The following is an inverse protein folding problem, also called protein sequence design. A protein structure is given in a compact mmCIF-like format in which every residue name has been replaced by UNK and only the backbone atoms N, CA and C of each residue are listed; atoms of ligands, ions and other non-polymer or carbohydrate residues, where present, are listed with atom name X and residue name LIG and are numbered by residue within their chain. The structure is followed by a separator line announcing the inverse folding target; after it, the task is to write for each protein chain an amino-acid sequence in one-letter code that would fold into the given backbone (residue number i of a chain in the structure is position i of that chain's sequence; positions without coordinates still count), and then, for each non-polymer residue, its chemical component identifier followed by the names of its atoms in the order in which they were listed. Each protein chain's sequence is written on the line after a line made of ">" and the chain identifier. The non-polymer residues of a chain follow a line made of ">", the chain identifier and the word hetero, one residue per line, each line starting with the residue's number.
data_IF_494439148051
#
_entry.id   IF_494439148051
#
_cell.length_a   1.000
_cell.length_b   1.000
_cell.length_c   1.000
_cell.angle_alpha   90.00
_cell.angle_beta   90.00
_cell.angle_gamma   90.00
#
_symmetry.space_group_name_H-M   'P 1'
#
loop_
_entity.id
_entity.type
_entity.pdbx_description
1 polymer ?
#
# COMPACT_ATOMS: atom_id res chain seq x y z
N UNK A 1 11.76 -3.68 14.52
CA UNK A 1 12.03 -4.62 12.45
C UNK A 1 10.77 -4.43 12.46
N UNK A 2 10.43 -4.13 11.00
CA UNK A 2 9.10 -4.11 10.42
C UNK A 2 9.35 -5.83 9.60
N UNK A 3 7.57 -6.34 10.14
CA UNK A 3 7.67 -8.01 10.09
C UNK A 3 6.37 -7.68 8.89
N UNK A 4 6.10 -8.35 8.28
CA UNK A 4 4.96 -8.91 7.55
C UNK A 4 4.57 -9.95 8.33
N UNK A 5 3.98 -10.37 9.85
CA UNK A 5 4.06 -11.36 10.31
C UNK A 5 2.67 -11.32 10.08
N UNK A 6 1.42 -10.96 9.78
CA UNK A 6 0.17 -11.36 9.59
C UNK A 6 -0.18 -10.51 8.25
N UNK A 7 -0.53 -11.06 7.38
CA UNK A 7 -1.32 -10.52 6.18
C UNK A 7 -2.45 -11.05 6.28
N UNK A 8 -3.56 -9.34 5.65
CA UNK A 8 -4.67 -9.47 5.16
C UNK A 8 -4.54 -8.92 3.67
N UNK A 9 -5.56 -10.02 3.11
CA UNK A 9 -6.21 -9.79 1.64
C UNK A 9 -7.37 -9.72 1.65
N UNK A 10 -8.10 -8.49 0.86
CA UNK A 10 -9.50 -8.16 1.02
C UNK A 10 -9.76 -8.15 -0.96
N UNK A 11 -10.65 -9.43 -0.67
CA UNK A 11 -11.49 -9.79 -1.81
C UNK A 11 -12.71 -9.40 -1.97
N UNK A 12 -13.12 -8.96 -3.31
CA UNK A 12 -14.26 -8.79 -3.79
C UNK A 12 -14.85 -9.55 -4.36
N UNK A 13 -14.68 -10.68 -4.30
CA UNK A 13 -15.43 -11.74 -5.36
C UNK A 13 -15.68 -11.31 -6.97
N UNK A 14 -14.44 -10.85 -7.41
CA UNK A 14 -14.57 -10.37 -9.12
C UNK A 14 -12.98 -11.05 -9.49
N UNK A 15 -12.73 -10.41 -10.69
CA UNK A 15 -11.50 -11.55 -11.39
C UNK A 15 -10.23 -10.70 -10.31
N UNK A 16 -10.43 -9.91 -9.82
CA UNK A 16 -9.11 -8.98 -8.70
C UNK A 16 -8.76 -9.69 -8.10
N UNK A 17 -9.24 -10.99 -7.56
CA UNK A 17 -9.08 -11.91 -6.72
C UNK A 17 -7.64 -13.00 -7.19
N UNK A 18 -8.23 -12.58 -8.30
CA UNK A 18 -6.97 -13.84 -8.97
C UNK A 18 -5.63 -13.49 -8.91
N UNK A 19 -5.26 -11.77 -9.06
CA UNK A 19 -4.15 -11.21 -8.82
C UNK A 19 -3.71 -10.93 -7.43
N UNK A 20 -4.65 -10.73 -6.52
CA UNK A 20 -4.45 -10.81 -5.28
C UNK A 20 -4.28 -11.88 -4.60
N UNK A 21 -4.61 -13.06 -4.92
CA UNK A 21 -4.30 -14.47 -4.28
C UNK A 21 -2.92 -14.71 -4.89
N UNK A 22 -2.46 -14.70 -6.26
CA UNK A 22 -1.28 -14.56 -6.84
C UNK A 22 -0.17 -13.82 -6.01
N UNK A 23 -0.47 -12.60 -5.91
CA UNK A 23 0.31 -11.64 -5.22
C UNK A 23 0.96 -11.86 -3.76
N UNK A 24 -0.53 -12.43 -3.19
CA UNK A 24 -0.10 -12.79 -2.01
C UNK A 24 0.69 -14.81 -1.45
N UNK A 25 0.78 -14.94 -2.84
CA UNK A 25 1.37 -16.47 -2.37
C UNK A 25 2.68 -15.98 -2.93
N UNK A 26 3.20 -15.05 -3.73
CA UNK A 26 4.53 -14.58 -3.61
C UNK A 26 5.24 -13.56 -2.65
N UNK A 27 4.83 -13.03 -2.49
CA UNK A 27 4.57 -12.59 -0.54
C UNK A 27 4.76 -13.52 0.39
N UNK A 28 3.97 -14.51 0.69
CA UNK A 28 4.31 -15.90 1.63
C UNK A 28 5.54 -16.31 1.36
N UNK A 29 5.75 -16.96 0.10
CA UNK A 29 7.21 -17.49 -0.75
C UNK A 29 8.75 -16.22 -0.22
N UNK A 30 8.16 -15.03 -0.66
CA UNK A 30 9.55 -14.26 0.28
C UNK A 30 9.89 -14.05 1.44
N UNK A 31 8.56 -13.29 2.22
CA UNK A 31 8.78 -12.95 3.51
C UNK A 31 8.09 -13.84 5.15
N UNK A 32 7.50 -15.16 4.10
CA UNK A 32 7.34 -16.27 5.03
C UNK A 32 6.54 -15.65 6.20
N UNK A 33 5.41 -15.19 6.30
CA UNK A 33 4.68 -14.43 7.32
C UNK A 33 4.06 -15.54 8.49
N UNK A 34 3.64 -15.43 9.49
CA UNK A 34 3.04 -16.29 10.65
C UNK A 34 1.01 -16.66 10.18
N UNK A 35 0.68 -15.90 9.50
CA UNK A 35 -0.43 -15.93 8.93
C UNK A 35 -1.08 -15.11 7.78
N UNK A 36 -1.87 -15.59 6.64
CA UNK A 36 -1.97 -15.13 5.80
C UNK A 36 -3.90 -15.18 5.91
N UNK A 37 -4.80 -13.84 6.43
CA UNK A 37 -6.27 -14.27 6.02
C UNK A 37 -6.63 -13.78 4.80
N UNK A 38 -7.53 -14.51 4.50
CA UNK A 38 -8.51 -14.18 3.04
C UNK A 38 -9.61 -13.31 3.25
N UNK A 39 -10.31 -12.05 3.26
CA UNK A 39 -11.13 -11.51 3.49
C UNK A 39 -12.46 -11.18 2.60
N UNK A 40 -13.30 -11.61 2.88
CA UNK A 40 -14.58 -11.05 1.52
C UNK A 40 -15.79 -10.37 2.93
N UNK A 41 -15.88 -9.15 2.65
CA UNK A 41 -17.03 -8.51 3.70
C UNK A 41 -18.22 -8.44 2.65
N UNK A 42 -19.11 -9.22 2.98
CA UNK A 42 -20.52 -8.76 1.86
C UNK A 42 -21.51 -7.84 2.73
N UNK A 43 -22.65 -7.58 1.81
CA UNK A 43 -23.49 -7.23 2.39
C UNK A 43 -24.57 -8.31 3.38
N UNK A 44 -24.95 -7.73 4.52
CA UNK A 44 -26.50 -8.38 4.87
C UNK A 44 -27.40 -8.40 4.33
N UNK A 45 -28.12 -9.42 4.04
CA UNK A 45 -29.56 -9.76 3.23
C UNK A 45 -30.34 -10.01 4.23
N UNK A 46 -31.16 -9.24 4.59
CA UNK A 46 -32.13 -10.50 5.50
C UNK A 46 -33.59 -10.52 4.14
N UNK A 47 -33.69 -12.03 4.20
CA UNK A 47 -34.41 -12.73 3.43
C UNK A 47 -35.91 -12.70 4.13
N UNK A 48 -36.48 -12.10 3.64
CA UNK A 48 -37.93 -12.76 4.15
C UNK A 48 -38.44 -13.50 4.98
N UNK A 49 -38.92 -14.01 5.59
CA UNK A 49 -39.65 -15.17 6.11
C UNK A 49 -40.54 -16.30 5.69
N UNK A 50 -41.12 -15.42 4.51
CA UNK A 50 -41.73 -15.81 3.87
C UNK A 50 -41.28 -16.65 2.16
N UNK A 51 -40.52 -16.43 2.17
CA UNK A 51 -39.06 -16.85 1.02
C UNK A 51 -38.39 -17.38 1.76
N UNK A 52 -38.25 -17.62 2.90
CA UNK A 52 -37.26 -19.08 3.36
C UNK A 52 -38.48 -20.16 3.68
N UNK A 53 -39.50 -20.07 3.86
CA UNK A 53 -40.83 -21.09 4.04
C UNK A 53 -40.99 -21.20 3.11
N UNK A 54 -41.11 -20.74 1.34
CA UNK A 54 -41.07 -21.67 0.05
C UNK A 54 -39.56 -22.21 -0.46
N UNK A 55 -38.45 -21.72 0.28
CA UNK A 55 -37.21 -22.16 -0.05
C UNK A 55 -36.44 -22.46 1.12
N UNK A 56 -36.64 -23.18 2.21
CA UNK A 56 -35.90 -23.95 2.84
C UNK A 56 -34.34 -24.06 3.29
N UNK A 57 -34.39 -24.23 1.74
CA UNK A 57 -32.47 -24.12 1.60
C UNK A 57 -31.68 -23.20 1.21
N UNK A 58 -32.40 -21.82 1.59
CA UNK A 58 -31.80 -20.74 1.65
C UNK A 58 -31.55 -20.29 3.45
N UNK A 59 -32.01 -21.27 4.07
CA UNK A 59 -31.76 -21.18 5.71
C UNK A 59 -29.83 -20.96 5.87
N UNK A 60 -29.23 -21.68 4.72
CA UNK A 60 -27.76 -21.49 5.33
C UNK A 60 -27.13 -20.51 4.96
N UNK A 61 -26.15 -19.86 6.07
CA UNK A 61 -25.89 -18.59 6.01
C UNK A 61 -25.26 -18.46 4.24
N UNK A 62 -25.32 -17.83 3.89
CA UNK A 62 -25.06 -17.48 2.27
C UNK A 62 -23.48 -16.87 2.30
N UNK A 63 -23.41 -16.58 3.89
CA UNK A 63 -21.76 -16.40 4.28
C UNK A 63 -21.06 -17.62 4.12
N UNK A 64 -21.48 -19.00 4.71
CA UNK A 64 -21.09 -19.94 4.74
C UNK A 64 -20.51 -20.55 2.68
N UNK A 65 -21.76 -20.03 2.00
CA UNK A 65 -21.47 -20.81 1.11
C UNK A 65 -20.22 -19.55 -0.12
N UNK A 66 -20.65 -18.91 0.09
CA UNK A 66 -19.44 -18.06 -0.14
C UNK A 66 -17.72 -18.22 0.68
N UNK A 67 -17.76 -18.72 1.28
CA UNK A 67 -16.90 -19.19 2.20
C UNK A 67 -15.94 -20.29 1.88
N UNK A 68 -17.33 -21.16 1.32
CA UNK A 68 -16.64 -22.60 0.46
C UNK A 68 -16.03 -22.62 -0.98
N UNK A 69 -16.86 -21.57 -1.67
CA UNK A 69 -16.10 -21.31 -3.26
C UNK A 69 -14.65 -20.43 -3.11
N UNK A 70 -14.87 -19.54 -2.04
CA UNK A 70 -13.39 -18.43 -2.10
C UNK A 70 -12.33 -19.68 -1.59
N UNK A 71 -13.14 -20.92 -0.52
CA UNK A 71 -12.04 -21.73 -0.18
C UNK A 71 -11.44 -22.56 -1.00
N UNK A 72 -12.28 -22.93 -1.91
CA UNK A 72 -11.78 -23.77 -3.68
C UNK A 72 -10.68 -22.77 -4.37
N UNK A 73 -11.55 -21.51 -4.87
CA UNK A 73 -10.70 -20.84 -5.79
C UNK A 73 -9.29 -20.42 -4.72
N UNK A 74 -8.94 -20.52 -3.46
CA UNK A 74 -7.81 -20.31 -2.83
C UNK A 74 -6.90 -21.57 -3.32
N UNK A 75 -7.92 -22.61 -2.78
CA UNK A 75 -7.06 -23.84 -3.09
C UNK A 75 -6.15 -24.16 -4.36
N UNK A 76 -6.79 -23.60 -5.29
CA UNK A 76 -6.19 -23.49 -6.41
C UNK A 76 -5.32 -22.50 -7.13
N UNK A 77 -5.01 -21.26 -6.77
CA UNK A 77 -4.25 -20.16 -6.89
C UNK A 77 -3.23 -20.13 -5.81
N UNK A 78 -2.99 -20.35 -4.35
CA UNK A 78 -2.63 -20.01 -3.09
C UNK A 78 -1.65 -21.61 -3.18
N UNK A 79 -0.25 -21.85 -3.07
CA UNK A 79 0.24 -22.67 -3.02
C UNK A 79 1.14 -22.61 -1.70
N UNK A 80 1.13 -21.57 -0.84
CA UNK A 80 2.00 -21.78 0.37
C UNK A 80 1.39 -22.20 1.65
N UNK A 81 -0.16 -22.84 1.15
CA UNK A 81 -1.10 -23.36 2.43
C UNK A 81 -0.25 -23.86 3.57
N UNK A 82 0.75 -25.16 3.38
CA UNK A 82 1.82 -25.19 4.33
C UNK A 82 2.50 -24.76 4.89
N UNK A 83 3.14 -23.78 4.78
CA UNK A 83 3.76 -22.49 5.35
C UNK A 83 3.86 -21.42 5.96
N UNK A 84 2.51 -21.44 5.74
CA UNK A 84 1.44 -20.24 6.84
C UNK A 84 0.11 -20.51 7.10
N UNK A 85 -0.14 -20.08 8.25
CA UNK A 85 -1.37 -20.11 8.85
C UNK A 85 -2.37 -19.30 7.62
N UNK A 86 -2.99 -20.31 7.01
CA UNK A 86 -4.24 -19.27 5.72
C UNK A 86 -5.45 -19.61 7.05
N UNK A 87 -6.32 -18.41 6.26
CA UNK A 87 -7.57 -18.20 7.01
C UNK A 87 -8.41 -18.10 6.06
N UNK A 88 -9.08 -18.46 5.89
CA UNK A 88 -10.62 -17.79 5.11
C UNK A 88 -11.37 -17.54 5.71
N UNK A 89 -12.36 -16.27 5.49
CA UNK A 89 -13.33 -15.38 5.76
C UNK A 89 -14.13 -14.61 5.39
N UNK A 90 -15.15 -14.67 5.77
CA UNK A 90 -16.30 -13.88 4.94
C UNK A 90 -16.90 -13.57 6.24
N UNK A 91 -17.89 -12.10 6.35
CA UNK A 91 -18.36 -11.27 7.23
C UNK A 91 -19.05 -10.83 6.59
N UNK A 92 -20.41 -10.60 7.38
CA UNK A 92 -21.34 -9.61 7.02
C UNK A 92 -21.15 -8.07 7.47
N UNK A 93 -21.05 -7.01 7.24
CA UNK A 93 -21.06 -5.60 7.57
C UNK A 93 -20.68 -4.27 6.40
N UNK A 94 -20.81 -3.14 7.02
CA UNK A 94 -19.62 -2.24 6.44
C UNK A 94 -18.34 -2.66 5.91
N UNK A 95 -18.26 -2.72 4.51
CA UNK A 95 -16.70 -3.04 4.18
C UNK A 95 -15.82 -2.71 4.78
N UNK A 96 -15.83 -1.29 4.34
CA UNK A 96 -14.84 -0.33 5.20
C UNK A 96 -14.47 -0.79 7.25
N UNK A 97 -15.70 -0.05 7.16
CA UNK A 97 -15.23 -0.80 8.95
C UNK A 97 -14.70 -1.85 9.33
N UNK A 98 -15.39 -3.10 8.82
CA UNK A 98 -15.13 -4.77 9.16
C UNK A 98 -13.78 -4.86 8.74
N UNK A 99 -13.43 -4.04 7.58
CA UNK A 99 -11.87 -4.39 7.38
C UNK A 99 -10.97 -3.76 8.48
N UNK A 100 -11.07 -2.80 9.15
CA UNK A 100 -11.05 -1.64 9.33
C UNK A 100 -10.44 -2.60 11.25
N UNK A 101 -11.66 -2.65 11.38
CA UNK A 101 -12.37 -3.53 12.63
C UNK A 101 -11.33 -4.86 12.68
N UNK A 102 -11.18 -5.92 11.82
CA UNK A 102 -10.49 -6.87 11.65
C UNK A 102 -9.17 -6.82 11.63
N UNK A 103 -8.64 -6.09 10.93
CA UNK A 103 -7.14 -5.49 11.00
C UNK A 103 -6.67 -4.95 12.31
N UNK A 104 -7.77 -4.33 12.98
CA UNK A 104 -7.24 -3.57 14.63
C UNK A 104 -7.03 -5.38 15.32
N UNK A 105 -8.17 -6.17 15.34
CA UNK A 105 -8.01 -7.01 16.76
C UNK A 105 -7.54 -8.32 15.86
N UNK A 106 -7.46 -8.40 15.13
CA UNK A 106 -6.22 -9.88 14.25
C UNK A 106 -4.62 -9.20 14.39
N UNK A 107 -4.31 -8.30 14.37
CA UNK A 107 -3.15 -7.46 14.73
C UNK A 107 -2.56 -7.52 13.35
N UNK A 108 -3.36 -7.48 12.14
CA UNK A 108 -2.63 -7.41 10.94
C UNK A 108 -1.84 -6.43 10.80
N UNK A 109 -0.69 -6.64 10.13
CA UNK A 109 0.79 -5.87 10.22
C UNK A 109 0.94 -5.19 8.84
N UNK A 110 0.09 -6.13 7.67
CA UNK A 110 0.02 -5.68 5.98
C UNK A 110 -1.18 -6.13 5.54
N UNK A 111 -2.26 -5.31 4.76
CA UNK A 111 -2.98 -5.53 4.52
C UNK A 111 -2.88 -5.11 2.69
N UNK A 112 -3.11 -6.30 1.78
CA UNK A 112 -3.08 -6.09 0.37
C UNK A 112 -4.63 -5.93 -0.52
N UNK A 113 -4.52 -4.93 -1.11
CA UNK A 113 -5.69 -4.30 -1.68
C UNK A 113 -6.07 -4.25 -3.00
N UNK A 114 -6.88 -4.49 -3.45
CA UNK A 114 -6.94 -4.67 -5.42
C UNK A 114 -7.53 -3.20 -5.43
N UNK A 115 -7.08 -2.53 -6.28
CA UNK A 115 -7.57 -1.76 -7.76
C UNK A 115 -8.22 -1.91 -8.65
N UNK A 116 -9.47 -1.57 -9.41
CA UNK A 116 -9.44 -1.79 -10.36
C UNK A 116 -8.79 -0.74 -11.58
N UNK A 117 -8.80 -0.82 -12.59
CA UNK A 117 -8.62 0.35 -13.96
C UNK A 117 -9.61 0.37 -14.61
N UNK A 118 -9.82 1.85 -15.05
CA UNK A 118 -10.63 2.07 -15.95
C UNK A 118 -12.02 1.99 -15.32
N UNK A 119 -12.08 2.39 -13.82
CA UNK A 119 -14.05 1.88 -13.11
C UNK A 119 -13.64 3.20 -12.83
N UNK A 120 -14.75 4.15 -13.43
CA UNK A 120 -15.41 5.28 -12.99
C UNK A 120 -15.86 4.84 -11.56
N UNK A 121 -15.66 6.12 -10.20
CA UNK A 121 -16.45 6.05 -9.08
C UNK A 121 -15.59 4.92 -8.17
N UNK A 122 -14.67 4.28 -8.30
CA UNK A 122 -14.53 3.05 -7.53
C UNK A 122 -13.61 3.41 -6.48
N UNK A 123 -12.46 4.28 -6.45
CA UNK A 123 -11.57 4.34 -5.52
C UNK A 123 -12.05 4.99 -4.18
N UNK A 124 -13.86 4.66 -3.79
CA UNK A 124 -13.92 4.97 -2.82
C UNK A 124 -13.20 4.18 -1.30
N UNK A 125 -13.31 3.05 -1.64
CA UNK A 125 -13.48 2.18 -0.21
C UNK A 125 -11.73 1.59 -0.11
N UNK A 126 -11.20 1.54 -0.98
CA UNK A 126 -9.36 1.66 -0.85
C UNK A 126 -9.29 2.97 -0.35
N UNK A 127 -9.35 4.09 -0.77
CA UNK A 127 -9.16 5.59 -0.03
C UNK A 127 -9.65 5.56 1.20
N UNK A 128 -10.98 4.97 1.39
CA UNK A 128 -11.09 5.21 2.71
C UNK A 128 -10.68 3.95 3.89
N UNK A 129 -10.52 2.78 3.59
CA UNK A 129 -9.42 1.78 4.11
C UNK A 129 -8.27 2.48 4.63
N UNK A 130 -7.58 2.94 3.19
CA UNK A 130 -6.21 3.20 3.55
C UNK A 130 -6.17 4.58 4.26
N UNK A 131 -7.01 5.12 4.33
CA UNK A 131 -6.75 6.31 5.19
C UNK A 131 -6.73 5.90 6.49
N UNK A 132 -7.26 5.08 7.42
CA UNK A 132 -7.78 4.67 8.61
C UNK A 132 -7.18 3.28 9.23
N UNK A 133 -6.97 2.45 7.75
CA UNK A 133 -6.15 1.03 8.07
C UNK A 133 -4.85 1.28 9.79
N UNK A 134 -4.45 0.53 10.34
CA UNK A 134 -3.79 0.74 11.07
C UNK A 134 -2.13 -0.40 10.64
N UNK A 135 -2.57 -1.12 9.66
CA UNK A 135 -1.60 -2.11 9.09
C UNK A 135 -0.79 -1.31 8.23
N UNK A 136 0.39 -1.14 7.22
CA UNK A 136 0.77 -1.16 6.03
C UNK A 136 -0.03 -1.63 4.86
N UNK A 137 -0.29 -1.15 3.73
CA UNK A 137 -1.32 -1.35 2.79
C UNK A 137 -0.17 -1.76 1.34
N UNK A 138 -0.72 -2.44 0.61
CA UNK A 138 0.25 -2.54 -0.57
C UNK A 138 -1.56 -2.45 -1.86
N UNK A 139 -1.03 -1.59 -2.41
CA UNK A 139 -2.31 -1.56 -3.54
C UNK A 139 -1.67 -2.06 -4.77
N UNK A 140 -2.64 -3.15 -5.83
CA UNK A 140 -2.62 -3.57 -7.19
C UNK A 140 -3.38 -3.52 -7.65
N UNK A 141 -2.78 -3.88 -8.98
CA UNK A 141 -4.12 -3.98 -9.93
C UNK A 141 -4.04 -5.21 -10.09
N UNK A 142 -5.59 -5.27 -11.45
CA UNK A 142 -5.86 -6.77 -11.38
C UNK A 142 -4.71 -6.85 -12.69
N UNK A 143 -3.49 -6.42 -13.16
CA UNK A 143 -2.23 -6.68 -14.36
C UNK A 143 -1.77 -6.57 -13.69
N UNK A 144 -1.38 -6.56 -12.36
CA UNK A 144 0.01 -6.57 -11.37
C UNK A 144 0.48 -7.90 -11.76
N UNK A 145 1.23 -7.91 -12.06
CA UNK A 145 2.53 -9.78 -11.63
C UNK A 145 3.18 -9.54 -10.87
N UNK A 146 2.95 -10.77 -10.21
CA UNK A 146 4.08 -11.06 -9.02
C UNK A 146 5.14 -11.06 -8.81
N UNK A 147 5.85 -10.17 -9.22
CA UNK A 147 7.16 -9.99 -8.85
C UNK A 147 7.90 -8.46 -8.09
N UNK A 148 8.98 -8.74 -7.67
CA UNK A 148 10.33 -7.40 -7.12
C UNK A 148 11.30 -7.74 -7.65
N UNK A 149 11.61 -7.09 -9.22
CA UNK A 149 12.91 -6.79 -9.47
C UNK A 149 13.48 -5.54 -8.67
N UNK A 150 13.18 -4.45 -8.91
CA UNK A 150 13.16 -2.56 -8.96
C UNK A 150 12.13 -2.34 -7.93
N UNK A 151 12.38 -1.81 -6.58
CA UNK A 151 11.71 -0.72 -5.97
C UNK A 151 12.55 0.64 -6.14
N UNK A 152 11.10 1.33 -6.33
CA UNK A 152 11.77 2.66 -6.07
C UNK A 152 11.45 3.51 -5.05
N UNK A 153 11.67 3.79 -3.70
CA UNK A 153 11.67 4.92 -2.57
C UNK A 153 10.94 5.93 -2.82
N UNK A 154 10.19 6.61 -2.72
CA UNK A 154 10.03 8.04 -2.27
C UNK A 154 10.60 8.36 -1.27
N UNK A 155 11.27 9.41 -1.40
CA UNK A 155 12.05 10.54 -0.53
C UNK A 155 11.69 11.57 -0.16
N UNK A 156 11.33 11.82 1.01
CA UNK A 156 11.38 13.28 2.00
C UNK A 156 12.19 13.11 2.86
N UNK A 157 13.16 12.10 3.45
CA UNK A 157 14.26 12.39 4.56
C UNK A 157 13.28 11.99 6.21
N UNK A 158 11.85 12.01 6.10
CA UNK A 158 11.23 12.02 7.15
C UNK A 158 11.60 10.75 8.19
N UNK A 159 10.72 10.69 9.25
CA UNK A 159 11.02 9.34 9.98
C UNK A 159 9.86 8.43 9.56
N UNK A 160 9.14 8.79 8.55
CA UNK A 160 8.32 7.57 8.11
C UNK A 160 9.29 7.11 6.73
N UNK A 161 9.93 8.00 6.17
CA UNK A 161 10.84 7.57 5.08
C UNK A 161 11.62 6.57 5.47
N UNK A 162 12.32 6.59 6.73
CA UNK A 162 13.57 5.54 7.81
C UNK A 162 12.75 4.03 7.58
N UNK A 163 11.55 4.13 8.00
CA UNK A 163 10.91 2.83 7.75
C UNK A 163 10.29 2.38 6.42
N UNK A 164 10.01 3.21 5.33
CA UNK A 164 10.57 2.76 4.06
C UNK A 164 11.45 2.24 3.33
N UNK A 165 12.39 2.73 3.99
CA UNK A 165 13.95 2.04 3.61
C UNK A 165 14.06 1.26 3.93
N UNK A 166 13.67 0.81 5.45
CA UNK A 166 14.03 -0.64 6.10
C UNK A 166 13.28 -1.61 5.22
N UNK A 167 12.42 -1.46 5.07
CA UNK A 167 11.64 -2.25 4.08
C UNK A 167 11.75 -2.54 2.63
N UNK A 168 12.11 -1.67 2.06
CA UNK A 168 12.65 -1.26 0.25
C UNK A 168 14.20 -2.63 0.82
N UNK A 169 14.97 -2.74 1.76
CA UNK A 169 16.26 -3.05 2.41
C UNK A 169 16.02 -4.37 2.41
N UNK A 170 14.92 -4.80 3.26
CA UNK A 170 14.63 -6.06 3.32
C UNK A 170 13.61 -6.85 2.24
N UNK A 171 13.01 -5.74 0.99
CA UNK A 171 12.79 -6.75 0.04
C UNK A 171 14.25 -6.64 -1.12
N UNK A 172 14.91 -6.31 -0.74
CA UNK A 172 16.25 -6.58 -1.75
C UNK A 172 16.71 -7.37 -1.37
N UNK A 173 16.95 -7.87 0.55
CA UNK A 173 17.37 -8.81 0.70
C UNK A 173 16.99 -9.66 0.45
N UNK A 174 15.98 -10.22 0.36
CA UNK A 174 14.98 -11.47 0.29
C UNK A 174 14.48 -11.73 -1.23
N UNK A 175 14.86 -10.58 -2.13
CA UNK A 175 14.45 -10.74 -3.94
C UNK A 175 15.68 -10.17 -4.68
N UNK A 176 16.68 -9.90 -4.23
CA UNK A 176 17.64 -9.30 -5.20
C UNK A 176 17.60 -8.08 -5.94
N UNK A 177 16.05 -7.48 -5.37
CA UNK A 177 15.54 -6.53 -6.09
C UNK A 177 16.51 -5.31 -6.23
N UNK A 178 16.80 -4.49 -6.98
CA UNK A 178 17.72 -2.90 -7.26
C UNK A 178 16.76 -1.74 -6.28
N UNK A 179 17.35 -1.35 -5.53
CA UNK A 179 16.63 -0.14 -5.34
C UNK A 179 17.15 1.17 -5.69
N UNK A 180 16.24 2.03 -5.95
CA UNK A 180 15.98 3.43 -6.42
C UNK A 180 15.35 4.32 -5.56
N UNK A 181 16.29 5.64 -5.02
CA UNK A 181 15.09 6.65 -4.32
C UNK A 181 15.35 7.83 -5.08
N UNK A 182 14.08 8.40 -4.83
CA UNK A 182 13.65 9.59 -6.11
C UNK A 182 12.82 10.39 -5.11
N UNK A 183 13.59 12.01 -4.84
CA UNK A 183 12.87 12.97 -4.22
C UNK A 183 12.54 13.97 -5.26
N UNK A 184 11.62 14.42 -4.75
CA UNK A 184 11.13 15.53 -5.68
C UNK A 184 11.11 16.78 -4.39
N UNK A 185 11.61 17.49 -5.28
CA UNK A 185 11.50 19.08 -4.49
C UNK A 185 11.02 19.85 -4.74
N UNK A 186 10.94 20.96 -3.84
CA UNK A 186 9.99 22.55 -4.24
C UNK A 186 10.84 23.94 -4.53
N UNK A 187 11.07 24.60 -5.12
CA UNK A 187 11.57 25.86 -4.96
C UNK A 187 10.77 27.09 -5.21
N UNK A 188 10.42 27.69 -4.43
CA UNK A 188 9.31 29.10 -4.32
C UNK A 188 9.84 30.05 -5.65
N UNK A 189 10.08 29.60 -6.97
CA UNK A 189 10.45 30.54 -7.98
C UNK A 189 8.91 31.68 -8.32
N UNK A 190 8.09 31.64 -8.35
CA UNK A 190 6.98 31.94 -8.66
C UNK A 190 6.91 33.23 -7.37
N UNK A 191 7.88 33.54 -6.04
CA UNK A 191 7.96 34.11 -5.62
C UNK A 191 9.12 35.43 -5.79
N UNK A 192 10.08 34.98 -6.73
CA UNK A 192 11.40 35.50 -7.10
C UNK A 192 11.10 36.11 -8.86
N UNK A 193 9.98 36.98 -8.54
CA UNK A 193 9.97 37.15 -9.87
C UNK A 193 10.63 38.12 -11.21
N UNK A 194 12.34 38.08 -10.17
CA UNK A 194 13.35 39.01 -10.91
C UNK A 194 14.44 38.20 -10.96
N UNK A 195 13.77 36.79 -10.85
CA UNK A 195 15.43 35.98 -11.60
C UNK A 195 15.67 35.35 -12.64
N UNK A 196 16.91 35.80 -13.11
CA UNK A 196 16.74 35.38 -14.92
C UNK A 196 17.15 34.10 -14.54
N UNK A 197 17.31 33.47 -16.13
CA UNK A 197 17.41 31.82 -16.24
C UNK A 197 18.71 31.49 -15.73
N UNK A 198 20.01 32.09 -15.89
CA UNK A 198 21.09 32.12 -15.07
C UNK A 198 21.06 31.80 -13.45
N UNK A 199 19.88 32.52 -13.05
CA UNK A 199 19.73 32.17 -11.31
C UNK A 199 19.26 31.28 -11.04
N UNK A 200 18.30 30.68 -12.18
CA UNK A 200 17.34 30.23 -11.71
C UNK A 200 18.08 28.74 -11.95
N UNK A 201 18.82 28.69 -13.20
CA UNK A 201 19.98 27.53 -12.91
C UNK A 201 21.03 26.87 -11.87
N UNK A 202 20.86 28.17 -11.44
CA UNK A 202 22.25 28.01 -10.38
C UNK A 202 21.63 27.56 -8.86
N UNK A 203 20.17 28.15 -8.62
CA UNK A 203 19.45 27.61 -7.91
C UNK A 203 19.32 26.20 -7.74
N UNK A 204 19.03 25.74 -9.05
CA UNK A 204 18.08 24.38 -9.54
C UNK A 204 19.51 23.46 -9.17
N UNK A 205 20.66 24.05 -9.19
CA UNK A 205 22.18 23.37 -8.85
C UNK A 205 22.39 23.08 -7.61
N UNK A 206 22.17 23.92 -6.59
CA UNK A 206 21.78 24.35 -4.84
C UNK A 206 21.37 23.19 -4.62
N UNK A 207 19.78 23.56 -5.14
CA UNK A 207 18.77 22.34 -4.83
C UNK A 207 19.51 20.73 -4.58
N UNK A 208 19.55 20.50 -5.85
CA UNK A 208 20.08 19.28 -6.16
C UNK A 208 21.23 18.74 -5.73
N UNK A 209 22.25 19.70 -5.42
CA UNK A 209 23.65 19.43 -4.45
C UNK A 209 22.86 19.46 -2.96
N UNK A 210 21.79 19.86 -2.62
CA UNK A 210 21.60 20.01 -0.91
C UNK A 210 21.00 18.55 -1.03
N UNK A 211 20.30 18.14 -1.95
CA UNK A 211 19.19 16.79 -1.84
C UNK A 211 19.94 15.70 -1.39
N UNK A 212 21.39 15.86 -2.67
CA UNK A 212 22.64 14.36 -2.82
C UNK A 212 23.28 14.30 -1.05
N UNK A 213 23.40 15.45 -0.76
CA UNK A 213 23.75 15.74 0.97
C UNK A 213 23.18 15.36 1.72
N UNK A 214 21.96 15.70 1.51
CA UNK A 214 20.94 14.96 2.78
C UNK A 214 20.39 13.42 2.41
N UNK A 215 20.67 13.19 1.35
CA UNK A 215 20.26 11.84 0.97
C UNK A 215 21.53 11.10 1.42
N UNK A 216 22.82 11.24 1.23
CA UNK A 216 23.86 10.54 1.80
C UNK A 216 23.67 10.74 3.51
N UNK A 217 23.43 11.62 3.91
CA UNK A 217 23.44 11.58 5.84
C UNK A 217 22.19 10.80 5.89
N UNK A 218 21.12 10.67 5.39
CA UNK A 218 20.50 9.47 5.63
C UNK A 218 20.59 8.49 5.72
N UNK A 219 21.18 8.24 4.34
CA UNK A 219 21.80 6.59 4.08
C UNK A 219 23.02 5.97 5.48
N UNK A 220 23.77 6.82 5.63
CA UNK A 220 24.53 7.07 7.01
C UNK A 220 23.79 6.08 7.93
N UNK A 221 22.49 6.39 8.26
CA UNK A 221 21.78 5.97 8.88
C UNK A 221 21.52 4.01 9.07
N UNK A 222 21.72 3.52 7.77
CA UNK A 222 21.55 1.95 7.53
C UNK A 222 23.12 1.44 7.48
N UNK A 223 23.03 0.06 7.54
CA UNK A 223 23.72 -0.79 7.04
C UNK A 223 23.47 -1.21 5.76
N UNK A 224 24.41 -0.63 4.54
CA UNK A 224 24.07 -0.78 3.34
C UNK A 224 25.40 -0.96 2.50
N UNK A 225 26.26 -2.02 3.33
CA UNK A 225 27.68 -2.31 2.83
C UNK A 225 27.27 -3.45 1.62
N UNK A 226 27.65 -3.64 0.71
CA UNK A 226 27.77 -4.52 -0.60
C UNK A 226 26.17 -4.07 -1.39
N UNK A 227 25.36 -3.23 -0.77
CA UNK A 227 24.20 -2.70 -1.54
C UNK A 227 23.92 -1.63 -2.48
N UNK A 228 23.49 -1.73 -3.57
CA UNK A 228 23.65 -0.72 -4.29
C UNK A 228 22.68 -0.33 -4.63
N UNK A 229 22.69 1.30 -4.17
CA UNK A 229 21.03 1.89 -3.97
C UNK A 229 21.19 3.30 -5.11
N UNK A 230 20.67 3.53 -5.96
CA UNK A 230 20.52 4.87 -6.65
C UNK A 230 19.70 5.82 -6.19
N UNK A 231 20.32 7.39 -6.22
CA UNK A 231 19.79 8.11 -6.01
C UNK A 231 19.28 9.27 -7.00
N UNK A 232 18.28 9.91 -7.51
CA UNK A 232 17.86 10.73 -8.28
C UNK A 232 16.36 11.75 -7.55
N UNK A 233 16.95 13.01 -8.08
CA UNK A 233 16.13 14.03 -7.53
C UNK A 233 15.26 14.83 -8.54
N UNK A 234 13.73 15.73 -8.51
CA UNK A 234 13.48 16.33 -9.70
C UNK A 234 12.94 17.62 -8.92
N UNK A 235 12.46 18.72 -9.87
CA UNK A 235 11.91 20.12 -8.96
C UNK A 235 10.48 19.56 -9.63
N UNK A 236 9.82 19.62 -8.34
CA UNK A 236 8.18 19.82 -8.55
C UNK A 236 7.39 20.91 -8.94
N UNK A 237 7.58 21.65 -10.13
CA UNK A 237 6.45 22.85 -10.84
C UNK A 237 5.19 23.10 -10.79
N UNK A 238 4.61 21.69 -10.81
CA UNK A 238 3.42 21.20 -10.85
C UNK A 238 2.81 20.97 -9.72
N UNK A 239 2.96 20.79 -8.30
CA UNK A 239 2.43 20.49 -7.04
C UNK A 239 1.92 18.68 -7.76
N UNK A 240 2.83 18.20 -8.33
CA UNK A 240 2.25 16.74 -8.56
C UNK A 240 3.38 15.75 -8.47
N UNK A 241 3.94 15.94 -7.46
CA UNK A 241 4.76 14.35 -6.73
C UNK A 241 4.34 13.43 -7.10
N UNK A 242 2.94 12.64 -6.99
CA UNK A 242 2.73 11.73 -7.47
C UNK A 242 2.95 11.25 -8.57
N UNK A 243 2.68 12.29 -9.52
CA UNK A 243 3.05 12.06 -11.38
C UNK A 243 4.89 11.98 -11.72
N UNK A 244 5.31 12.56 -10.69
CA UNK A 244 6.50 12.64 -11.12
C UNK A 244 7.50 11.38 -10.62
N UNK A 245 7.06 10.59 -9.21
CA UNK A 245 7.35 9.57 -8.53
C UNK A 245 7.28 8.52 -9.93
N UNK A 246 5.41 8.19 -10.68
CA UNK A 246 5.07 7.57 -11.10
C UNK A 246 5.85 7.30 -12.65
N UNK A 247 5.96 8.86 -13.11
CA UNK A 247 7.25 8.90 -14.29
C UNK A 247 8.37 8.32 -13.83
N UNK A 248 9.33 8.62 -12.80
CA UNK A 248 10.10 7.85 -12.54
C UNK A 248 10.32 6.49 -12.29
N UNK A 249 9.25 5.75 -11.91
CA UNK A 249 8.91 4.23 -11.74
C UNK A 249 8.98 3.75 -13.25
N UNK A 250 8.32 4.57 -14.13
CA UNK A 250 8.26 3.98 -15.41
C UNK A 250 9.34 3.80 -16.02
N UNK A 251 10.44 4.67 -15.65
CA UNK A 251 11.43 5.30 -16.40
C UNK A 251 12.73 4.26 -15.72
N UNK A 252 12.32 4.02 -15.04
CA UNK A 252 13.79 2.85 -14.21
C UNK A 252 12.97 1.69 -14.03
N UNK A 253 12.00 1.19 -14.41
CA UNK A 253 11.37 -0.06 -15.00
C UNK A 253 11.07 -0.80 -13.07
N UNK A 254 11.03 0.38 -12.50
CA UNK A 254 10.12 -0.02 -11.11
C UNK A 254 8.97 -0.96 -10.91
N UNK A 255 9.52 -1.86 -10.29
CA UNK A 255 7.88 -3.31 -10.08
C UNK A 255 7.36 -2.74 -8.86
N UNK A 256 7.37 -1.37 -7.99
CA UNK A 256 6.88 -1.62 -6.77
C UNK A 256 7.32 0.05 -6.39
N UNK A 257 6.28 1.05 -6.17
CA UNK A 257 6.69 2.24 -5.22
C UNK A 257 6.10 2.12 -3.93
N UNK A 258 7.36 2.51 -3.12
CA UNK A 258 7.06 2.38 -1.66
C UNK A 258 7.31 4.39 -1.10
N UNK A 259 5.63 4.34 -0.15
CA UNK A 259 6.19 5.68 0.39
C UNK A 259 6.01 5.57 1.85
N UNK A 260 6.37 6.38 2.48
CA UNK A 260 6.21 6.57 4.30
C UNK A 260 5.05 7.63 4.39
N UNK A 261 4.19 7.12 4.57
CA UNK A 261 2.72 8.11 5.14
C UNK A 261 2.87 9.14 6.40
N UNK A 262 2.60 10.15 6.33
CA UNK A 262 2.58 10.91 7.58
C UNK A 262 1.10 11.17 8.00
N UNK A 263 0.75 10.57 9.35
CA UNK A 263 -0.51 11.00 9.85
C UNK A 263 -0.50 12.67 10.15
N UNK A 264 -1.17 13.39 9.49
CA UNK A 264 -1.43 14.78 10.08
C UNK A 264 -2.20 14.78 11.00
N UNK A 265 -1.71 15.16 12.43
CA UNK A 265 -2.46 15.46 13.37
C UNK A 265 -2.90 16.54 13.54
N UNK A 266 -4.44 17.10 12.65
CA UNK A 266 -4.74 18.27 12.66
C UNK A 266 -5.87 17.72 13.26
N UNK A 267 -6.68 17.38 14.32
CA UNK A 267 -7.75 17.82 15.03
C UNK A 267 -9.35 17.04 13.94
N UNK A 268 -9.59 15.50 14.00
CA UNK A 268 -10.51 15.53 13.79
C UNK A 268 -10.73 14.22 12.00
N UNK A 269 -9.71 14.50 11.47
CA UNK A 269 -9.39 13.86 10.07
C UNK A 269 -8.14 13.30 10.10
N UNK A 270 -8.04 11.78 9.51
CA UNK A 270 -6.78 11.11 9.35
C UNK A 270 -6.20 11.55 7.96
N UNK A 271 -5.69 12.26 8.13
CA UNK A 271 -4.97 12.99 6.34
C UNK A 271 -3.73 11.80 6.33
N UNK A 272 -4.02 11.27 5.01
CA UNK A 272 -2.93 10.70 4.52
C UNK A 272 -2.36 11.83 3.92
N UNK A 273 -0.99 11.87 3.28
CA UNK A 273 -0.56 12.65 2.58
C UNK A 273 -0.69 13.07 0.68
N UNK A 274 -1.17 13.45 0.44
CA UNK A 274 -2.04 14.10 -0.92
C UNK A 274 -1.20 13.47 -1.32
N UNK A 275 0.24 13.29 -1.55
CA UNK A 275 0.78 11.75 -2.96
C UNK A 275 0.45 10.42 -2.75
N UNK A 276 0.30 10.49 -1.42
CA UNK A 276 0.37 8.47 -1.38
C UNK A 276 -1.03 8.32 -1.75
N UNK A 277 -2.12 9.53 -1.42
CA UNK A 277 -3.32 9.63 -2.15
C UNK A 277 -3.84 9.45 -3.22
N UNK A 278 -2.91 10.63 -4.29
CA UNK A 278 -3.04 10.30 -5.45
C UNK A 278 -2.28 9.59 -6.04
N UNK A 279 -1.05 8.58 -5.74
CA UNK A 279 -0.80 7.42 -6.30
C UNK A 279 -1.36 6.07 -5.91
N UNK A 280 -2.43 5.90 -5.08
CA UNK A 280 -3.14 4.70 -5.24
C UNK A 280 -4.45 4.76 -5.48
N UNK A 281 -4.79 6.24 -5.98
CA UNK A 281 -6.11 6.51 -6.77
C UNK A 281 -5.63 6.66 -8.00
N UNK A 282 -4.43 6.63 -8.52
CA UNK A 282 -3.98 6.53 -10.26
C UNK A 282 -4.75 5.40 -10.37
N UNK A 283 -4.93 5.45 -11.65
CA UNK A 283 -5.43 4.74 -12.85
C UNK A 283 -4.20 4.05 -13.31
N UNK A 284 -3.29 3.46 -12.63
CA UNK A 284 -1.62 2.92 -13.01
C UNK A 284 -1.46 1.79 -12.48
N UNK A 285 -0.79 0.98 -13.44
CA UNK A 285 -0.23 -0.65 -13.08
C UNK A 285 0.98 -0.40 -12.37
N UNK A 286 1.42 -0.10 -11.64
CA UNK A 286 2.33 -0.30 -10.59
C UNK A 286 1.95 -0.28 -9.18
N UNK A 287 2.02 -1.43 -8.66
CA UNK A 287 1.95 -1.34 -7.12
C UNK A 287 2.40 0.09 -6.28
N UNK A 288 1.68 0.09 -5.48
CA UNK A 288 1.87 1.47 -4.26
C UNK A 288 1.98 0.67 -2.65
N UNK A 289 2.99 0.75 -2.35
CA UNK A 289 2.91 -0.01 -0.82
C UNK A 289 2.95 1.49 -0.06
N UNK A 290 2.16 2.15 0.67
CA UNK A 290 2.30 2.70 1.69
C UNK A 290 2.20 2.27 3.13
N UNK A 291 3.67 2.29 3.44
CA UNK A 291 4.40 2.18 4.92
C UNK A 291 3.40 3.06 6.10
N UNK A 292 2.94 3.15 7.13
CA UNK A 292 2.16 2.95 8.14
C UNK A 292 2.79 3.25 9.44
N UNK A 293 2.75 3.82 10.53
CA UNK A 293 3.40 3.78 11.70
C UNK A 293 2.30 3.21 12.72
N UNK A 294 2.15 1.73 12.65
CA UNK A 294 1.16 0.82 13.67
C UNK A 294 0.70 2.11 14.80
N UNK A 295 1.76 1.92 15.37
CA UNK A 295 1.98 2.82 16.99
C UNK A 295 1.00 3.82 16.59
N UNK A 296 1.21 4.88 16.11
CA UNK A 296 0.80 6.16 15.84
C UNK A 296 -0.52 6.10 15.51
N UNK A 297 -0.92 5.03 14.40
CA UNK A 297 -2.41 4.87 13.55
C UNK A 297 -3.30 4.69 15.07
N UNK A 298 -3.04 3.01 15.50
CA UNK A 298 -3.99 2.83 16.10
C UNK A 298 -4.22 4.05 17.65
N UNK A 299 -3.02 4.65 18.32
CA UNK A 299 -2.94 5.58 19.32
C UNK A 299 -4.34 6.48 18.80
N UNK A 300 -3.95 7.44 17.71
CA UNK A 300 -5.07 8.60 16.86
C UNK A 300 -6.76 7.74 17.08
N UNK A 301 -6.67 6.28 16.67
CA UNK A 301 -8.20 5.65 16.23
C UNK A 301 -8.75 5.80 17.65
N UNK A 302 -8.15 5.48 18.86
CA UNK A 302 -8.29 5.56 20.21
C UNK A 302 -8.58 6.77 20.76
N UNK A 303 -8.28 7.41 20.00
CA UNK A 303 -8.78 8.89 20.53
C UNK A 303 -9.93 9.66 19.92
N UNK A 304 -9.85 8.70 18.37
CA UNK A 304 -11.18 9.11 17.57
C UNK A 304 -12.74 8.89 18.10
N UNK A 305 -12.13 7.32 18.77
CA UNK A 305 -13.37 6.59 19.22
C UNK A 305 -13.67 6.44 20.61
N UNK A 306 -12.94 7.51 21.37
CA UNK A 306 -13.28 7.78 23.06
C UNK A 306 -14.60 8.87 22.85
#
# INVERSE_FOLDING_TARGET
>A
MFQLDHILVCLDLSEMDDALIRYADFLVTKFKPRSVTFLHVMKSYDIPPEILDAFPHLDEPISGVVEHDLKEKIDVLFTQQNETQTIVKVVEGMTTDTIVRYAREKNITFTLMGKKIGYEGQGGIVRKVMSIIPSSILIISETTYPKIEHVLVRMDFSKMNHIAMKMALRIQELTGAKVSCHHAFKLPLKYFPQSSPENDKKLMQYAEKHSKKEFNKFLNRFDIDGKEITFSNSLDTENSEANILYRQALTTGADIIIIGSKIKSELADIIIDSTSEKLAAAEKNIPVLIIKDRKQTIGFLKALFK
#
